data_IF_096329867254
#
_entry.id   IF_096329867254
#
_cell.length_a   1.000
_cell.length_b   1.000
_cell.length_c   1.000
_cell.angle_alpha   90.00
_cell.angle_beta   90.00
_cell.angle_gamma   90.00
#
_symmetry.space_group_name_H-M   'P 1'
#
loop_
_entity.id
_entity.type
_entity.pdbx_description
1 polymer ?
#
# COMPACT_ATOMS: atom_id res chain seq x y z
N UNK A 1 0.10 11.16 28.22
CA UNK A 1 0.39 10.37 27.51
C UNK A 1 1.82 9.13 27.77
N UNK A 2 1.95 8.03 28.14
CA UNK A 2 3.35 7.60 28.49
C UNK A 2 4.61 7.80 27.54
N UNK A 3 5.46 8.26 28.56
CA UNK A 3 7.04 8.56 27.83
C UNK A 3 7.90 7.00 27.42
N UNK A 4 7.05 6.02 27.62
CA UNK A 4 7.56 4.33 27.48
C UNK A 4 6.83 4.38 26.13
N UNK A 5 5.75 4.75 25.10
CA UNK A 5 5.35 4.58 23.92
C UNK A 5 6.59 4.73 22.81
N UNK A 6 7.19 5.81 22.44
CA UNK A 6 8.22 6.18 21.38
C UNK A 6 9.68 5.94 21.96
N UNK A 7 10.11 5.16 23.08
CA UNK A 7 11.66 4.39 23.14
C UNK A 7 11.70 3.72 22.24
N UNK A 8 10.52 2.70 21.95
CA UNK A 8 10.63 1.59 20.80
C UNK A 8 9.78 1.48 19.91
N UNK A 9 9.87 2.46 19.20
CA UNK A 9 10.08 2.13 17.50
C UNK A 9 11.52 1.92 17.28
N UNK A 10 11.89 0.48 17.83
CA UNK A 10 13.00 0.31 18.05
C UNK A 10 13.95 -0.18 16.64
N UNK A 11 14.97 0.14 16.48
CA UNK A 11 15.83 -0.06 15.21
C UNK A 11 15.56 -1.48 14.79
N UNK A 12 14.88 -2.41 14.58
CA UNK A 12 14.79 -3.81 14.54
C UNK A 12 14.49 -3.52 12.82
N UNK A 13 15.09 -4.71 12.30
CA UNK A 13 14.69 -4.97 10.61
C UNK A 13 13.27 -5.35 10.53
N UNK A 14 12.28 -4.97 9.89
CA UNK A 14 11.18 -5.47 9.39
C UNK A 14 11.26 -6.61 8.45
N UNK A 15 12.54 -7.13 8.24
CA UNK A 15 12.58 -8.31 7.50
C UNK A 15 13.48 -9.70 7.71
N UNK A 16 12.76 -10.84 7.61
CA UNK A 16 12.46 -11.50 6.25
C UNK A 16 10.47 -11.21 6.95
N UNK A 17 10.07 -11.17 5.93
CA UNK A 17 8.24 -11.35 5.95
C UNK A 17 7.96 -12.27 4.76
N UNK A 18 6.80 -13.12 4.92
CA UNK A 18 6.33 -14.13 4.16
C UNK A 18 5.26 -13.62 3.51
N UNK A 19 5.28 -14.42 1.95
CA UNK A 19 4.18 -13.62 1.00
C UNK A 19 2.90 -13.63 1.20
N UNK A 20 3.01 -14.56 2.15
CA UNK A 20 0.94 -14.69 2.57
C UNK A 20 0.94 -13.25 3.20
N UNK A 21 1.64 -13.03 4.26
CA UNK A 21 1.58 -11.52 4.89
C UNK A 21 1.43 -10.44 3.69
N UNK A 22 2.60 -10.43 2.68
CA UNK A 22 2.55 -9.34 1.49
C UNK A 22 0.96 -9.53 1.51
N UNK A 23 0.69 -10.73 1.13
CA UNK A 23 -1.13 -10.51 0.00
C UNK A 23 -1.82 -9.97 0.52
N UNK A 24 -1.62 -9.98 2.31
CA UNK A 24 -2.52 -9.32 2.66
C UNK A 24 -2.53 -8.00 2.94
N UNK A 25 -1.37 -7.31 3.08
CA UNK A 25 -0.94 -5.98 3.40
C UNK A 25 -0.52 -5.23 2.16
N UNK A 26 0.60 -5.69 1.58
CA UNK A 26 1.15 -4.65 0.65
C UNK A 26 -0.12 -4.04 -0.63
N UNK A 27 -0.22 -3.10 -0.79
CA UNK A 27 -1.16 -2.39 -1.27
C UNK A 27 -1.02 -2.84 -3.40
N UNK A 28 0.25 -2.62 -3.42
CA UNK A 28 0.70 -3.32 -5.13
C UNK A 28 0.52 -4.88 -5.27
N UNK A 29 -0.17 -5.73 -4.42
CA UNK A 29 -0.13 -6.91 -4.69
C UNK A 29 -1.94 -7.11 -4.55
N UNK A 30 -2.49 -6.32 -3.93
CA UNK A 30 -3.76 -6.00 -3.66
C UNK A 30 -4.61 -5.51 -4.94
N UNK A 31 -4.09 -4.78 -6.42
CA UNK A 31 -4.40 -3.70 -7.51
C UNK A 31 -5.87 -4.26 -7.33
N UNK A 32 -6.42 -5.62 -8.02
CA UNK A 32 -7.25 -6.54 -8.38
C UNK A 32 -8.21 -6.38 -7.37
N UNK A 33 -8.32 -5.92 -6.56
CA UNK A 33 -9.51 -5.93 -5.49
C UNK A 33 -9.86 -4.65 -5.52
N UNK A 34 -11.58 -4.89 -5.64
CA UNK A 34 -12.00 -3.83 -5.52
C UNK A 34 -12.17 -2.54 -4.50
N UNK A 35 -12.18 -1.99 -3.49
CA UNK A 35 -11.79 -1.60 -2.48
C UNK A 35 -10.47 -0.62 -2.79
N UNK A 36 -9.22 -1.62 -3.24
CA UNK A 36 -8.11 -1.10 -3.39
C UNK A 36 -8.49 -0.22 -5.16
N UNK A 37 -8.67 -0.65 -5.92
CA UNK A 37 -8.96 -0.24 -7.21
C UNK A 37 -9.72 1.12 -7.43
N UNK A 38 -10.79 0.79 -6.71
CA UNK A 38 -11.92 2.20 -6.35
C UNK A 38 -11.18 3.24 -5.94
N UNK A 39 -10.02 3.14 -4.55
CA UNK A 39 -9.32 4.09 -4.31
C UNK A 39 -8.45 4.87 -4.77
N UNK A 40 -7.59 3.82 -5.69
CA UNK A 40 -6.85 4.17 -6.78
C UNK A 40 -7.56 5.33 -7.65
N UNK A 41 -8.13 5.37 -7.95
CA UNK A 41 -9.00 5.59 -9.24
C UNK A 41 -9.84 7.29 -8.39
N UNK A 42 -10.03 6.95 -7.51
CA UNK A 42 -10.62 8.25 -6.61
C UNK A 42 -9.64 8.91 -6.60
N UNK A 43 -8.43 8.74 -6.24
CA UNK A 43 -7.02 9.73 -5.74
C UNK A 43 -6.42 9.74 -7.07
N UNK A 44 -6.43 9.33 -8.19
CA UNK A 44 -5.87 9.43 -9.56
C UNK A 44 -6.08 10.12 -10.44
N UNK A 45 -7.98 9.73 -10.57
CA UNK A 45 -9.01 10.74 -11.55
C UNK A 45 -8.83 9.41 -12.64
N UNK A 46 -7.62 8.38 -12.97
CA UNK A 46 -8.10 7.41 -13.84
C UNK A 46 -9.65 7.00 -14.45
N UNK A 47 -9.93 6.60 -15.40
CA UNK A 47 -11.24 5.82 -15.67
C UNK A 47 -11.21 4.31 -16.10
N UNK A 48 -10.01 3.68 -15.64
CA UNK A 48 -9.41 2.88 -16.58
C UNK A 48 -9.82 1.54 -14.99
N UNK A 49 -10.49 0.51 -15.71
CA UNK A 49 -10.58 -0.99 -15.17
C UNK A 49 -9.12 -2.08 -14.87
N UNK A 50 -8.65 -1.50 -16.06
CA UNK A 50 -7.35 -2.29 -16.26
C UNK A 50 -6.61 -2.94 -14.53
N UNK A 51 -6.31 -3.47 -13.95
CA UNK A 51 -5.04 -3.44 -13.54
C UNK A 51 -4.05 -3.08 -13.16
N UNK A 52 -3.46 -3.35 -14.33
CA UNK A 52 -1.93 -2.85 -15.01
C UNK A 52 -1.96 -1.28 -15.06
N UNK A 53 -3.23 -0.34 -15.70
CA UNK A 53 -3.32 0.68 -15.01
C UNK A 53 -3.62 1.37 -13.83
N UNK A 54 -4.46 0.78 -13.23
CA UNK A 54 -4.71 1.00 -11.54
C UNK A 54 -2.95 0.54 -11.17
N UNK A 55 -2.61 -0.24 -11.06
CA UNK A 55 -1.34 -0.49 -10.47
C UNK A 55 -0.30 0.71 -10.99
N UNK A 56 -0.16 1.13 -11.97
CA UNK A 56 0.95 2.37 -12.23
C UNK A 56 0.38 3.62 -11.90
N UNK A 57 -0.90 3.65 -11.96
CA UNK A 57 -1.69 5.23 -10.96
C UNK A 57 -1.17 4.97 -9.57
N UNK A 58 -1.19 3.62 -8.96
CA UNK A 58 -0.90 3.21 -7.70
C UNK A 58 0.78 4.02 -7.22
N UNK A 59 1.25 3.49 -8.24
CA UNK A 59 2.65 4.01 -8.06
C UNK A 59 3.09 5.39 -7.95
N UNK A 60 2.33 6.04 -9.06
CA UNK A 60 2.17 7.56 -8.95
C UNK A 60 2.00 8.22 -8.05
N UNK A 61 0.82 7.92 -7.25
CA UNK A 61 0.76 8.07 -6.32
C UNK A 61 1.37 7.98 -5.09
N UNK A 62 2.22 6.80 -4.86
CA UNK A 62 2.96 6.39 -3.92
C UNK A 62 4.39 7.56 -3.84
N UNK A 63 4.88 7.91 -5.21
CA UNK A 63 6.07 8.53 -5.58
C UNK A 63 5.93 10.14 -4.87
N UNK A 64 4.38 10.59 -5.05
CA UNK A 64 4.41 12.14 -4.84
C UNK A 64 3.52 12.01 -3.18
N UNK A 65 3.60 11.07 -2.57
CA UNK A 65 3.26 11.04 -0.65
C UNK A 65 4.62 10.62 0.19
#
# INVERSE_FOLDING_TARGET
MNPLALNEARHIPTLPVSLARERNINPFLRTGRTETAGRVRALSGINSQDEVAIFAAMRELKNRF
#
